data_IF_885416764534
#
_entry.id   IF_885416764534
#
_cell.length_a   1.000
_cell.length_b   1.000
_cell.length_c   1.000
_cell.angle_alpha   90.00
_cell.angle_beta   90.00
_cell.angle_gamma   90.00
#
_symmetry.space_group_name_H-M   'P 1'
#
loop_
_entity.id
_entity.type
_entity.pdbx_description
1 polymer ?
#
# COMPACT_ATOMS: atom_id res chain seq x y z
N UNK A 1 -52.92 -34.10 28.89
CA UNK A 1 -52.77 -33.39 27.81
C UNK A 1 -51.40 -32.95 28.02
N UNK A 2 -50.21 -33.19 27.94
CA UNK A 2 -49.28 -32.71 27.97
C UNK A 2 -48.27 -32.54 26.29
N UNK A 3 -48.45 -31.22 25.77
CA UNK A 3 -47.01 -30.93 24.83
C UNK A 3 -45.90 -30.62 25.48
N UNK A 4 -45.13 -31.47 24.87
CA UNK A 4 -43.49 -30.72 25.39
C UNK A 4 -43.24 -30.03 24.11
N UNK A 5 -42.89 -28.56 24.72
CA UNK A 5 -42.92 -27.27 23.85
C UNK A 5 -41.24 -27.99 23.19
N UNK A 6 -41.39 -28.05 22.31
CA UNK A 6 -39.36 -28.06 21.38
C UNK A 6 -38.42 -26.91 21.95
N UNK A 7 -37.96 -26.79 22.36
CA UNK A 7 -36.36 -25.96 22.69
C UNK A 7 -35.23 -26.20 21.46
N UNK A 8 -35.92 -24.90 20.73
CA UNK A 8 -34.80 -24.73 18.96
C UNK A 8 -33.55 -24.25 19.91
N UNK A 9 -32.52 -25.31 20.19
CA UNK A 9 -31.19 -24.52 20.49
C UNK A 9 -30.78 -23.60 19.27
N UNK A 10 -30.54 -22.51 19.27
CA UNK A 10 -29.28 -21.87 18.32
C UNK A 10 -28.52 -21.90 18.91
N UNK A 11 -27.95 -22.80 18.10
CA UNK A 11 -26.20 -22.22 18.00
C UNK A 11 -25.29 -21.26 17.86
N UNK A 12 -24.98 -20.73 18.85
CA UNK A 12 -24.10 -19.62 18.75
C UNK A 12 -22.67 -19.83 18.00
N UNK A 13 -22.54 -19.28 17.47
CA UNK A 13 -21.29 -19.63 16.47
C UNK A 13 -20.02 -18.96 17.25
N UNK A 14 -19.10 -19.69 18.01
CA UNK A 14 -17.92 -19.89 18.33
C UNK A 14 -17.56 -18.66 18.21
N UNK A 15 -16.70 -17.21 19.25
CA UNK A 15 -15.80 -16.38 18.30
C UNK A 15 -14.40 -17.24 18.41
N UNK A 16 -14.23 -17.12 17.27
CA UNK A 16 -12.85 -18.18 16.71
C UNK A 16 -11.58 -17.10 17.66
N UNK A 17 -11.15 -17.53 18.85
CA UNK A 17 -9.70 -16.92 19.14
C UNK A 17 -8.60 -16.95 18.33
N UNK A 18 -8.53 -17.83 17.64
CA UNK A 18 -7.41 -18.86 16.99
C UNK A 18 -7.39 -19.46 15.88
N UNK A 19 -7.33 -19.36 14.18
CA UNK A 19 -7.55 -20.01 13.20
C UNK A 19 -5.92 -21.03 13.62
N UNK A 20 -6.46 -22.27 13.16
CA UNK A 20 -5.59 -23.69 12.88
C UNK A 20 -4.95 -23.63 11.19
N UNK A 21 -4.04 -23.45 10.10
CA UNK A 21 -3.72 -23.73 8.95
C UNK A 21 -4.11 -25.06 8.61
N UNK A 22 -3.84 -25.81 9.47
CA UNK A 22 -4.32 -27.17 9.06
C UNK A 22 -5.53 -27.46 8.36
N UNK A 23 -6.78 -26.92 8.87
CA UNK A 23 -7.81 -26.54 9.05
C UNK A 23 -8.59 -25.72 7.63
N UNK A 24 -9.09 -26.50 6.33
CA UNK A 24 -9.70 -25.40 5.44
C UNK A 24 -10.77 -24.49 5.45
N UNK A 25 -11.95 -24.77 6.46
CA UNK A 25 -12.59 -24.41 6.58
C UNK A 25 -12.17 -22.75 7.57
N UNK A 26 -11.82 -22.86 8.51
CA UNK A 26 -11.06 -21.93 9.22
C UNK A 26 -9.67 -20.92 7.99
N UNK A 27 -9.52 -21.52 7.68
CA UNK A 27 -8.76 -20.75 6.25
C UNK A 27 -8.84 -19.65 5.51
N UNK A 28 -10.49 -20.66 4.85
CA UNK A 28 -11.02 -20.08 3.83
C UNK A 28 -11.86 -19.12 4.55
N UNK A 29 -12.15 -18.78 5.83
CA UNK A 29 -13.39 -17.71 6.46
C UNK A 29 -12.33 -16.87 6.92
N UNK A 30 -10.91 -17.28 6.55
CA UNK A 30 -9.84 -16.18 7.16
C UNK A 30 -9.01 -15.55 6.29
N UNK A 31 -9.08 -16.30 4.87
CA UNK A 31 -9.16 -15.36 3.24
C UNK A 31 -10.53 -14.11 3.32
N UNK A 32 -11.71 -14.33 3.79
CA UNK A 32 -12.76 -13.63 3.57
C UNK A 32 -12.49 -12.35 4.60
N UNK A 33 -12.17 -11.95 5.76
CA UNK A 33 -11.81 -11.53 6.95
C UNK A 33 -10.77 -10.47 6.33
N UNK A 34 -9.44 -11.60 5.61
CA UNK A 34 -8.90 -10.40 5.00
C UNK A 34 -8.67 -9.93 3.82
N UNK A 35 -9.84 -9.99 3.09
CA UNK A 35 -10.01 -9.39 1.70
C UNK A 35 -10.73 -7.63 2.25
N UNK A 36 -11.37 -7.88 3.46
CA UNK A 36 -11.84 -7.12 4.05
C UNK A 36 -11.29 -6.02 4.45
N UNK A 37 -10.52 -6.54 5.60
CA UNK A 37 -9.69 -5.96 6.07
C UNK A 37 -8.18 -5.32 5.33
N UNK A 38 -7.57 -5.58 4.08
CA UNK A 38 -6.62 -5.28 3.57
C UNK A 38 -7.00 -3.74 2.77
N UNK A 39 -8.75 -4.33 2.41
CA UNK A 39 -8.70 -3.58 1.10
C UNK A 39 -9.26 -2.03 1.83
N UNK A 40 -9.90 -2.35 2.88
CA UNK A 40 -10.38 -0.93 4.54
C UNK A 40 -9.61 -0.31 4.50
N UNK A 41 -8.29 -0.87 5.17
CA UNK A 41 -7.27 -0.11 5.70
C UNK A 41 -6.07 0.14 4.04
N UNK A 42 -6.75 -0.09 3.43
CA UNK A 42 -5.27 0.24 2.02
C UNK A 42 -3.86 -0.78 1.90
N UNK A 43 -4.08 -2.04 3.01
CA UNK A 43 -2.71 -2.71 2.95
C UNK A 43 -2.52 -3.03 1.63
N UNK A 44 -2.27 -2.69 0.57
CA UNK A 44 -1.75 -3.44 -0.69
C UNK A 44 -1.75 -2.07 -1.84
N UNK A 45 -0.62 -2.43 -2.81
CA UNK A 45 -0.43 -1.79 -3.98
C UNK A 45 -0.73 -2.38 -5.16
N UNK A 46 -1.25 -1.02 -5.84
CA UNK A 46 -1.53 -1.91 -6.96
C UNK A 46 -0.14 -1.04 -8.12
N UNK A 47 0.45 -2.51 -8.46
CA UNK A 47 1.19 -2.76 -9.80
C UNK A 47 0.76 -3.23 -10.92
N UNK A 48 0.99 -2.60 -11.91
CA UNK A 48 0.47 -2.84 -13.45
C UNK A 48 -1.03 -3.43 -13.53
N UNK A 49 -2.02 -2.88 -12.78
CA UNK A 49 -3.01 -3.48 -12.33
C UNK A 49 -3.67 -4.32 -11.33
N UNK A 50 -2.23 -5.13 -10.87
CA UNK A 50 -2.99 -6.18 -10.18
C UNK A 50 -2.00 -5.55 -8.35
N UNK A 51 -3.03 -6.25 -7.52
CA UNK A 51 -3.23 -6.16 -6.45
C UNK A 51 -1.99 -6.68 -5.38
N UNK A 52 -1.04 -6.03 -5.12
CA UNK A 52 0.04 -7.01 -4.05
C UNK A 52 -0.13 -6.18 -2.45
N UNK A 53 -0.02 -7.24 -1.79
CA UNK A 53 -0.54 -6.96 -0.23
C UNK A 53 0.98 -6.31 0.53
N UNK A 54 1.29 -5.70 0.98
CA UNK A 54 2.16 -4.67 1.81
C UNK A 54 2.44 -6.11 3.41
N UNK A 55 3.59 -5.68 3.64
CA UNK A 55 4.19 -6.04 4.85
C UNK A 55 3.37 -6.08 5.93
N UNK A 56 2.58 -5.04 6.35
CA UNK A 56 1.84 -4.90 7.45
C UNK A 56 0.40 -5.89 7.03
N UNK A 57 -0.44 -6.01 5.83
CA UNK A 57 -1.08 -6.88 5.58
C UNK A 57 -0.72 -8.53 5.89
N UNK A 58 0.65 -8.87 5.40
CA UNK A 58 1.08 -10.44 5.68
C UNK A 58 1.39 -10.65 7.22
N UNK A 59 1.82 -9.18 7.58
CA UNK A 59 1.48 -9.39 9.18
C UNK A 59 0.12 -9.63 9.81
N UNK A 60 -0.15 -8.88 9.53
CA UNK A 60 -2.09 -8.85 9.76
C UNK A 60 -2.56 -10.24 9.43
N UNK A 61 -2.19 -10.73 8.25
CA UNK A 61 -2.44 -12.35 7.99
C UNK A 61 -2.13 -13.30 9.27
N UNK A 62 -0.39 -13.25 9.72
CA UNK A 62 -0.07 -14.55 10.47
C UNK A 62 -0.10 -13.88 11.67
N UNK A 63 -0.44 -12.60 12.39
CA UNK A 63 -1.20 -12.68 13.46
C UNK A 63 -2.44 -12.80 14.26
N UNK A 64 -3.24 -13.35 12.88
CA UNK A 64 -4.29 -14.33 13.17
C UNK A 64 -4.32 -15.80 13.34
N UNK A 65 -3.29 -16.01 12.84
CA UNK A 65 -3.09 -17.64 12.82
C UNK A 65 -2.29 -17.53 14.46
N UNK A 66 -1.33 -16.66 15.36
CA UNK A 66 -0.82 -16.55 15.64
C UNK A 66 0.63 -16.57 15.73
N UNK A 67 1.22 -16.45 14.54
CA UNK A 67 2.43 -16.62 13.67
C UNK A 67 3.16 -15.18 14.03
N UNK A 68 3.88 -14.53 14.43
CA UNK A 68 4.64 -13.54 14.47
C UNK A 68 5.99 -13.78 13.97
N UNK A 69 6.59 -12.00 13.15
CA UNK A 69 8.03 -12.47 12.64
C UNK A 69 9.32 -12.38 13.30
N UNK A 70 10.30 -12.83 13.34
CA UNK A 70 11.60 -12.61 14.42
C UNK A 70 12.66 -12.76 13.69
N UNK A 71 13.06 -11.34 13.77
CA UNK A 71 14.42 -10.69 12.93
C UNK A 71 15.50 -11.55 13.72
N UNK A 72 16.30 -12.58 12.85
CA UNK A 72 17.26 -13.58 13.21
C UNK A 72 18.80 -13.00 13.11
N UNK A 73 18.55 -12.22 12.08
CA UNK A 73 20.10 -11.48 11.83
C UNK A 73 19.72 -10.21 10.66
N UNK A 74 20.16 -8.93 10.71
CA UNK A 74 21.02 -8.44 9.57
C UNK A 74 22.42 -8.29 9.58
N UNK A 75 22.86 -8.55 8.60
CA UNK A 75 23.85 -8.54 8.24
C UNK A 75 24.33 -7.42 7.24
N UNK A 76 25.47 -6.61 7.53
CA UNK A 76 26.12 -5.65 6.63
C UNK A 76 27.32 -6.16 5.30
N UNK A 77 26.60 -6.31 4.12
CA UNK A 77 27.14 -7.38 2.98
C UNK A 77 28.01 -6.06 1.72
N UNK A 78 27.97 -5.08 2.36
CA UNK A 78 28.32 -3.49 1.80
C UNK A 78 29.97 -3.78 0.91
N UNK A 79 30.06 -2.82 0.26
CA UNK A 79 31.54 -2.64 -0.55
C UNK A 79 31.49 -1.13 -0.59
N UNK A 80 32.83 -1.04 -1.17
CA UNK A 80 33.00 0.62 -1.00
C UNK A 80 32.39 1.50 -1.84
N UNK A 81 31.70 0.81 -2.59
CA UNK A 81 30.76 1.79 -3.67
C UNK A 81 29.10 0.83 -3.70
N UNK A 82 29.12 0.04 -2.64
CA UNK A 82 27.51 -0.64 -2.64
C UNK A 82 27.29 -0.45 -1.36
N UNK A 83 26.10 -0.27 -0.66
CA UNK A 83 25.52 -0.07 0.28
C UNK A 83 24.79 -1.04 0.27
N UNK A 84 24.66 -2.61 1.33
CA UNK A 84 24.11 -3.81 0.67
C UNK A 84 23.84 -4.63 1.93
N UNK A 85 22.91 -4.47 2.33
CA UNK A 85 21.84 -5.49 3.66
C UNK A 85 21.66 -6.88 3.01
N UNK A 86 22.10 -7.95 4.13
CA UNK A 86 21.04 -9.55 4.09
C UNK A 86 20.38 -9.53 5.45
N UNK A 87 18.95 -9.59 5.55
CA UNK A 87 18.00 -10.12 6.39
C UNK A 87 17.92 -11.48 6.29
N UNK A 88 17.55 -12.09 7.32
CA UNK A 88 17.08 -13.52 7.82
C UNK A 88 15.59 -13.13 9.10
N UNK A 89 14.68 -13.79 8.57
CA UNK A 89 13.39 -13.65 9.30
C UNK A 89 13.18 -15.23 9.68
N UNK A 90 12.82 -15.47 11.07
CA UNK A 90 11.95 -16.25 11.41
C UNK A 90 10.47 -16.18 11.68
N UNK A 91 10.05 -17.19 11.04
CA UNK A 91 8.32 -16.95 12.33
C UNK A 91 8.09 -18.03 12.85
N UNK A 92 7.95 -17.34 14.14
CA UNK A 92 7.07 -18.08 15.49
C UNK A 92 5.87 -17.98 15.48
N UNK A 93 5.45 -19.53 15.40
CA UNK A 93 4.19 -19.77 16.32
C UNK A 93 4.11 -19.42 17.71
N UNK A 94 3.04 -18.66 17.93
CA UNK A 94 3.50 -18.89 19.52
C UNK A 94 2.49 -19.34 20.18
N UNK A 95 1.66 -20.68 19.77
CA UNK A 95 0.86 -21.89 20.34
C UNK A 95 2.10 -23.00 20.74
N UNK A 96 2.80 -23.84 19.81
CA UNK A 96 3.89 -24.17 19.62
C UNK A 96 5.39 -24.23 20.32
N UNK A 97 5.61 -23.09 19.85
CA UNK A 97 6.96 -22.28 20.31
C UNK A 97 7.86 -22.69 19.17
N UNK A 98 7.16 -23.32 18.00
CA UNK A 98 8.14 -23.86 17.21
C UNK A 98 8.71 -22.37 15.93
N UNK A 99 9.55 -22.64 15.10
CA UNK A 99 9.41 -22.14 13.77
C UNK A 99 9.45 -22.44 12.86
N UNK A 100 7.63 -22.03 12.11
CA UNK A 100 6.99 -22.58 11.02
C UNK A 100 7.64 -22.06 9.97
N UNK A 101 8.38 -21.48 9.53
CA UNK A 101 8.85 -20.34 8.33
C UNK A 101 9.92 -20.18 8.39
N UNK A 102 10.64 -19.64 7.38
CA UNK A 102 11.73 -18.67 7.37
C UNK A 102 11.60 -17.69 6.25
N UNK A 103 12.75 -16.86 5.87
CA UNK A 103 12.81 -15.90 4.51
C UNK A 103 13.67 -14.99 4.73
N UNK A 104 14.76 -15.10 3.65
CA UNK A 104 15.82 -14.12 3.37
C UNK A 104 15.24 -13.17 2.64
N UNK A 105 16.02 -11.84 2.49
CA UNK A 105 15.80 -11.13 1.41
C UNK A 105 17.47 -10.39 1.54
N UNK A 106 18.00 -9.85 0.48
CA UNK A 106 19.00 -8.80 0.22
C UNK A 106 18.46 -7.50 -0.16
N UNK A 107 18.92 -6.10 0.32
CA UNK A 107 18.76 -5.03 -0.13
C UNK A 107 19.57 -3.84 -0.73
N UNK A 108 19.80 -2.94 -1.25
CA UNK A 108 21.31 -2.53 -1.89
C UNK A 108 20.46 -1.09 -2.41
N UNK A 109 21.60 -0.28 -2.30
CA UNK A 109 21.27 1.24 -3.05
C UNK A 109 21.34 1.32 -4.52
N UNK A 110 21.71 0.23 -4.99
CA UNK A 110 21.87 0.30 -6.73
C UNK A 110 20.85 -0.74 -6.68
N UNK A 111 19.53 -0.99 -6.29
CA UNK A 111 18.14 -0.99 -6.82
C UNK A 111 17.43 0.33 -7.36
N UNK A 112 16.97 -0.05 -8.45
CA UNK A 112 16.80 1.10 -8.98
C UNK A 112 15.25 2.15 -7.63
N UNK A 113 16.20 3.66 -8.26
CA UNK A 113 15.28 4.16 -7.43
C UNK A 113 15.75 4.72 -5.57
N UNK A 114 16.86 3.71 -5.43
CA UNK A 114 17.55 3.90 -4.39
C UNK A 114 18.96 4.22 -4.16
N UNK A 115 19.31 4.82 -5.21
CA UNK A 115 20.69 5.21 -5.08
C UNK A 115 21.57 6.27 -4.03
N UNK A 116 20.21 7.00 -3.47
CA UNK A 116 20.43 7.97 -2.69
C UNK A 116 19.84 7.99 -1.08
N UNK A 117 19.28 6.87 -0.87
CA UNK A 117 19.15 5.83 0.10
C UNK A 117 20.32 6.07 1.64
N UNK A 118 19.55 6.63 2.89
CA UNK A 118 20.52 6.32 3.66
C UNK A 118 20.81 4.85 4.31
N UNK A 119 21.73 4.35 4.83
CA UNK A 119 22.19 2.81 5.37
C UNK A 119 21.21 2.07 5.72
N UNK A 120 20.62 3.22 7.29
CA UNK A 120 19.33 2.63 7.55
C UNK A 120 18.28 2.20 7.19
N UNK A 121 18.14 2.98 6.15
CA UNK A 121 16.78 3.32 5.12
C UNK A 121 16.83 1.67 4.57
N UNK A 122 18.41 1.16 3.33
CA UNK A 122 18.28 -0.10 3.10
C UNK A 122 18.62 -1.45 4.03
N UNK A 123 18.84 -1.20 5.17
CA UNK A 123 18.90 -2.31 6.33
C UNK A 123 17.53 -2.62 6.27
N UNK A 124 16.41 -1.36 6.89
CA UNK A 124 14.93 -1.38 7.10
C UNK A 124 14.32 -2.03 6.27
N UNK A 125 14.48 -1.75 4.56
CA UNK A 125 14.06 -2.05 3.57
C UNK A 125 14.56 -4.05 3.28
N UNK A 126 15.78 -4.50 3.94
CA UNK A 126 16.05 -5.38 3.82
C UNK A 126 15.09 -6.23 4.84
N UNK A 127 15.16 -5.94 5.83
CA UNK A 127 14.15 -6.43 7.13
C UNK A 127 12.60 -6.87 6.55
N UNK A 128 11.93 -5.77 6.03
CA UNK A 128 10.28 -5.56 5.61
C UNK A 128 10.11 -6.47 4.41
N UNK A 129 11.33 -6.40 3.39
CA UNK A 129 11.55 -7.63 2.65
C UNK A 129 11.28 -9.12 3.05
N UNK A 130 12.28 -9.63 3.62
CA UNK A 130 12.87 -10.92 4.46
C UNK A 130 11.39 -11.25 5.44
N UNK A 131 10.57 -10.41 6.07
CA UNK A 131 9.22 -10.91 6.33
C UNK A 131 8.11 -10.78 5.48
N UNK A 132 8.10 -10.17 4.31
CA UNK A 132 7.01 -10.40 3.51
C UNK A 132 7.51 -11.85 3.04
N UNK A 133 8.69 -12.18 2.33
CA UNK A 133 9.30 -13.80 2.03
C UNK A 133 8.82 -14.64 2.73
N UNK A 134 8.92 -14.58 4.27
CA UNK A 134 8.93 -15.40 5.50
C UNK A 134 7.41 -15.55 5.43
N UNK A 135 6.64 -14.87 5.39
CA UNK A 135 5.30 -15.13 5.08
C UNK A 135 4.47 -15.36 4.16
N UNK A 136 4.87 -15.17 3.06
CA UNK A 136 4.51 -15.70 1.47
C UNK A 136 4.99 -17.02 1.86
N UNK A 137 5.81 -17.67 2.21
CA UNK A 137 6.48 -19.33 2.04
C UNK A 137 5.26 -20.13 2.39
N UNK A 138 4.64 -19.30 3.79
CA UNK A 138 3.12 -20.00 4.14
C UNK A 138 2.34 -19.71 4.11
N UNK A 139 1.54 -18.87 3.90
CA UNK A 139 0.25 -17.92 3.57
C UNK A 139 0.12 -17.37 2.12
N UNK A 140 1.13 -17.40 1.46
CA UNK A 140 0.76 -17.17 -0.28
C UNK A 140 -0.83 -17.58 -0.30
N UNK A 141 -1.16 -18.90 -0.68
CA UNK A 141 -2.13 -19.53 -0.87
C UNK A 141 -4.05 -18.72 -0.37
N UNK A 142 -3.26 -18.34 0.58
CA UNK A 142 -4.18 -17.90 1.55
C UNK A 142 -4.93 -16.24 1.12
N UNK A 143 -3.49 -15.68 0.53
CA UNK A 143 -3.52 -14.24 0.14
C UNK A 143 -4.44 -14.16 -1.32
N UNK A 144 -3.57 -15.57 -1.95
CA UNK A 144 -4.77 -15.90 -3.82
C UNK A 144 -6.17 -15.74 -3.31
N UNK A 145 -6.26 -17.00 -2.02
CA UNK A 145 -7.81 -17.05 -2.10
C UNK A 145 -8.37 -15.62 -1.28
N UNK A 146 -7.60 -14.61 -0.56
CA UNK A 146 -8.47 -13.30 -0.59
C UNK A 146 -8.43 -12.32 -1.88
N UNK A 147 -7.81 -12.84 -2.99
CA UNK A 147 -8.14 -12.22 -3.83
C UNK A 147 -6.75 -11.34 -4.56
N UNK A 148 -5.46 -11.35 -3.71
CA UNK A 148 -4.64 -10.42 -3.90
C UNK A 148 -3.57 -11.72 -4.85
N UNK A 149 -2.65 -11.01 -5.04
CA UNK A 149 -1.52 -11.84 -5.57
C UNK A 149 -0.80 -11.94 -4.39
N UNK A 150 0.11 -13.47 -4.83
CA UNK A 150 0.61 -13.45 -3.45
C UNK A 150 2.13 -13.31 -3.37
N UNK A 151 2.62 -12.35 -4.27
CA UNK A 151 4.04 -11.84 -3.76
C UNK A 151 4.01 -10.25 -2.96
N UNK A 152 4.84 -10.21 -1.96
CA UNK A 152 4.54 -9.06 -0.82
C UNK A 152 4.97 -7.77 -2.33
N UNK A 153 4.45 -6.57 -1.95
CA UNK A 153 4.88 -5.40 -3.00
C UNK A 153 6.03 -5.26 -2.58
N UNK A 154 6.68 -5.41 -1.64
CA UNK A 154 8.05 -4.98 -0.81
C UNK A 154 9.28 -5.75 -1.93
N UNK A 155 8.51 -6.84 -2.25
CA UNK A 155 8.97 -7.45 -3.24
C UNK A 155 9.24 -7.34 -5.01
N UNK A 156 8.71 -6.29 -5.23
CA UNK A 156 7.85 -5.88 -6.33
C UNK A 156 8.84 -4.96 -7.12
N UNK A 157 9.67 -4.80 -8.14
CA UNK A 157 10.09 -3.73 -8.40
C UNK A 157 8.98 -2.52 -8.98
N UNK A 158 9.25 -1.41 -8.39
CA UNK A 158 8.17 -0.34 -8.66
C UNK A 158 8.68 0.35 -10.42
N UNK A 159 9.57 -0.17 -10.73
CA UNK A 159 10.19 0.24 -12.49
C UNK A 159 9.49 -0.39 -13.05
N UNK A 160 7.93 -0.84 -13.44
CA UNK A 160 7.51 -0.64 -14.66
C UNK A 160 6.79 0.56 -14.88
N UNK A 161 6.03 1.83 -14.17
CA UNK A 161 5.28 2.75 -14.22
C UNK A 161 5.63 3.39 -15.41
N UNK A 162 5.74 2.94 -16.15
CA UNK A 162 5.28 3.73 -18.03
C UNK A 162 3.64 3.84 -17.49
N UNK A 163 3.04 4.84 -17.80
CA UNK A 163 1.18 4.79 -17.90
C UNK A 163 1.18 3.66 -19.53
N UNK A 164 0.68 2.56 -19.39
CA UNK A 164 0.13 1.59 -20.33
C UNK A 164 -0.34 2.61 -21.62
N UNK A 165 0.07 2.86 -22.48
CA UNK A 165 0.05 3.45 -23.61
C UNK A 165 -1.22 2.66 -24.13
N UNK A 166 -2.66 3.36 -23.85
CA UNK A 166 -3.98 3.08 -23.63
C UNK A 166 -3.95 2.04 -24.99
N UNK A 167 -4.18 0.53 -24.39
CA UNK A 167 -4.13 -0.60 -25.30
C UNK A 167 -5.84 -0.41 -25.84
N UNK A 168 -5.89 0.16 -27.03
CA UNK A 168 -7.18 -0.13 -28.04
C UNK A 168 -7.56 -1.23 -27.58
N UNK A 169 -9.06 -1.56 -27.49
CA UNK A 169 -9.67 -2.76 -27.39
C UNK A 169 -9.59 -3.79 -28.63
N UNK A 170 -8.58 -5.05 -28.15
CA UNK A 170 -8.50 -5.92 -29.09
C UNK A 170 -9.79 -6.69 -29.15
N UNK A 171 -10.87 -6.87 -30.56
CA UNK A 171 -11.74 -7.37 -30.76
C UNK A 171 -11.83 -9.13 -30.65
N UNK A 172 -12.57 -9.55 -29.86
CA UNK A 172 -12.58 -10.71 -29.20
C UNK A 172 -13.04 -11.58 -30.46
N UNK A 173 -11.92 -12.90 -30.79
CA UNK A 173 -12.43 -13.97 -32.19
C UNK A 173 -13.12 -14.92 -30.89
N UNK A 174 -14.23 -15.23 -31.19
CA UNK A 174 -15.12 -16.46 -31.07
C UNK A 174 -14.10 -17.79 -31.51
N UNK A 175 -14.57 -18.65 -30.24
CA UNK A 175 -14.81 -19.80 -30.63
C UNK A 175 -15.92 -20.60 -29.95
N UNK A 176 -16.93 -21.00 -30.80
CA UNK A 176 -18.13 -21.62 -30.34
C UNK A 176 -18.13 -22.93 -30.06
N UNK A 177 -19.09 -22.82 -28.97
CA UNK A 177 -19.50 -24.41 -28.43
C UNK A 177 -21.31 -23.90 -28.17
N UNK A 178 -22.56 -24.16 -28.93
CA UNK A 178 -23.45 -24.09 -28.43
C UNK A 178 -24.17 -24.49 -27.44
N UNK A 179 -24.76 -24.15 -26.58
CA UNK A 179 -26.25 -24.44 -26.59
C UNK A 179 -27.45 -23.40 -26.13
N UNK A 180 -28.06 -23.34 -26.92
CA UNK A 180 -29.64 -22.23 -26.80
C UNK A 180 -30.41 -22.72 -25.55
N UNK A 181 -31.42 -21.27 -24.36
CA UNK A 181 -32.08 -20.94 -25.27
C UNK A 181 -32.59 -19.57 -24.17
N UNK A 182 -32.71 -18.43 -24.38
CA UNK A 182 -33.96 -17.62 -24.47
C UNK A 182 -33.93 -16.00 -24.49
N UNK A 183 -34.47 -15.36 -24.83
CA UNK A 183 -34.89 -14.01 -25.15
C UNK A 183 -35.25 -13.24 -23.20
N UNK A 184 -34.53 -11.65 -23.80
CA UNK A 184 -35.30 -10.97 -24.64
C UNK A 184 -34.84 -9.20 -24.47
N UNK A 185 -35.10 -8.52 -25.55
CA UNK A 185 -34.51 -7.21 -25.75
C UNK A 185 -34.84 -5.87 -24.35
N UNK A 186 -34.14 -4.58 -24.45
CA UNK A 186 -33.69 -4.04 -23.24
C UNK A 186 -34.59 -3.25 -23.09
N UNK A 187 -34.86 -2.57 -21.89
CA UNK A 187 -35.35 -1.30 -21.61
C UNK A 187 -34.58 -0.18 -20.70
N UNK A 188 -34.21 0.47 -21.47
CA UNK A 188 -33.36 1.93 -20.55
C UNK A 188 -34.73 2.76 -19.75
N UNK A 189 -34.99 3.08 -18.85
CA UNK A 189 -35.01 4.54 -18.28
C UNK A 189 -34.42 4.32 -16.46
N UNK A 190 -33.98 5.83 -16.40
CA UNK A 190 -34.28 6.66 -15.34
C UNK A 190 -33.04 5.93 -13.78
N UNK A 191 -31.78 6.34 -13.53
CA UNK A 191 -30.97 6.31 -12.07
C UNK A 191 -31.68 8.07 -12.17
N UNK A 192 -32.46 8.15 -11.08
CA UNK A 192 -32.73 9.23 -9.99
C UNK A 192 -31.53 9.75 -9.37
N UNK A 193 -31.22 10.97 -9.40
CA UNK A 193 -30.38 12.07 -9.00
C UNK A 193 -30.45 11.46 -7.22
N UNK A 194 -29.58 11.28 -6.58
CA UNK A 194 -29.43 11.86 -5.00
C UNK A 194 -27.92 12.56 -5.03
N UNK A 195 -28.08 13.53 -5.19
CA UNK A 195 -26.70 14.74 -5.11
C UNK A 195 -26.38 14.53 -3.16
N UNK A 196 -24.88 13.45 -3.27
CA UNK A 196 -24.19 13.80 -2.33
C UNK A 196 -23.16 14.26 -2.63
N UNK A 197 -22.81 15.62 -1.57
CA UNK A 197 -22.05 16.42 -1.81
C UNK A 197 -20.52 16.22 -1.18
N UNK A 198 -19.67 15.14 -2.26
CA UNK A 198 -18.32 15.20 -1.69
C UNK A 198 -17.38 16.54 -2.70
N UNK A 199 -16.84 17.10 -1.24
CA UNK A 199 -16.08 17.84 -1.23
C UNK A 199 -14.74 17.77 -2.11
N UNK A 200 -14.27 17.33 -3.62
CA UNK A 200 -13.50 16.53 -4.28
C UNK A 200 -12.38 17.62 -3.81
N UNK A 201 -11.39 17.73 -2.88
CA UNK A 201 -10.10 18.40 -2.46
C UNK A 201 -9.12 18.11 -3.20
N UNK A 202 -9.46 19.01 -4.40
CA UNK A 202 -8.44 19.36 -5.93
C UNK A 202 -6.97 19.90 -4.97
N UNK A 203 -5.97 18.62 -5.46
CA UNK A 203 -4.66 18.90 -4.63
C UNK A 203 -3.54 19.81 -5.68
N UNK A 204 -3.07 20.70 -5.33
CA UNK A 204 -1.68 21.84 -6.24
C UNK A 204 -1.67 21.16 -7.34
N UNK A 205 -1.34 21.95 -8.56
CA UNK A 205 -0.92 20.94 -9.95
C UNK A 205 0.75 21.48 -9.75
N UNK A 206 0.98 20.45 -10.72
CA UNK A 206 2.31 20.13 -10.96
C UNK A 206 2.91 21.44 -11.51
N UNK A 207 2.14 22.00 -11.67
CA UNK A 207 2.99 23.77 -12.26
C UNK A 207 3.18 25.13 -10.65
N UNK A 208 2.28 24.77 -9.52
CA UNK A 208 2.25 25.32 -8.68
C UNK A 208 3.48 24.80 -7.57
N UNK A 209 3.07 23.73 -7.96
CA UNK A 209 4.70 23.08 -6.70
C UNK A 209 5.81 23.54 -7.23
N UNK A 210 6.10 23.61 -8.63
CA UNK A 210 7.45 24.32 -9.43
C UNK A 210 7.91 25.55 -9.10
N UNK A 211 6.59 26.25 -8.88
CA UNK A 211 6.66 27.75 -8.92
C UNK A 211 6.98 28.04 -7.06
N UNK A 212 6.63 27.11 -6.42
CA UNK A 212 6.80 27.27 -5.20
C UNK A 212 8.47 26.88 -4.79
N UNK A 213 8.80 25.92 -5.52
CA UNK A 213 9.87 25.66 -5.27
C UNK A 213 10.97 26.59 -5.76
N UNK A 214 10.64 27.04 -7.25
CA UNK A 214 11.26 28.35 -7.40
C UNK A 214 11.67 29.47 -6.74
N UNK A 215 10.37 30.04 -6.02
CA UNK A 215 10.51 31.05 -5.51
C UNK A 215 11.31 31.25 -3.79
N UNK A 216 10.92 29.52 -3.08
CA UNK A 216 11.61 28.90 -2.39
C UNK A 216 13.04 28.78 -2.65
N UNK A 217 14.08 29.10 -3.68
CA UNK A 217 15.00 28.69 -4.26
C UNK A 217 15.52 30.45 -3.75
N UNK A 218 14.92 31.54 -3.49
CA UNK A 218 15.77 32.61 -3.40
C UNK A 218 16.56 32.85 -2.39
N UNK A 219 17.64 33.61 -2.40
CA UNK A 219 18.44 33.67 -1.06
C UNK A 219 17.90 34.39 -0.25
N UNK A 220 16.75 35.38 -0.50
CA UNK A 220 16.06 36.07 0.96
C UNK A 220 15.00 35.03 1.40
N UNK A 221 15.19 34.02 1.21
CA UNK A 221 13.85 32.83 2.04
C UNK A 221 14.96 32.47 3.08
N UNK A 222 14.39 32.08 4.53
CA UNK A 222 15.52 31.31 5.04
C UNK A 222 15.12 29.91 5.21
N UNK A 223 16.44 29.24 5.32
CA UNK A 223 16.14 27.81 5.35
C UNK A 223 15.16 26.93 6.50
N UNK A 224 15.23 27.41 7.56
CA UNK A 224 13.52 27.00 8.21
C UNK A 224 11.90 27.01 7.53
N UNK A 225 12.14 28.42 6.96
CA UNK A 225 11.30 28.72 6.56
C UNK A 225 10.79 27.68 4.74
N UNK A 226 12.15 27.28 3.99
CA UNK A 226 12.43 26.35 3.23
C UNK A 226 11.87 25.33 3.17
N UNK A 227 12.46 24.44 4.67
CA UNK A 227 11.87 23.11 5.07
C UNK A 227 10.77 23.09 5.06
N UNK A 228 10.37 23.84 5.98
CA UNK A 228 8.85 24.13 6.59
C UNK A 228 7.67 23.42 5.31
N UNK A 229 8.09 24.65 4.18
CA UNK A 229 7.15 24.70 2.40
C UNK A 229 7.43 23.40 2.29
N UNK A 230 8.65 22.54 2.01
CA UNK A 230 8.87 21.63 1.22
C UNK A 230 8.11 20.00 1.90
N UNK A 231 8.08 19.68 3.02
CA UNK A 231 7.77 18.86 3.68
C UNK A 231 6.39 18.76 4.02
N UNK A 232 5.20 20.00 3.71
CA UNK A 232 4.24 20.28 3.19
C UNK A 232 3.57 20.44 1.79
N UNK A 233 4.58 20.23 1.08
CA UNK A 233 4.39 20.85 -0.54
C UNK A 233 3.46 19.74 -1.71
N UNK A 234 3.34 18.58 -0.95
CA UNK A 234 2.16 17.47 -1.35
C UNK A 234 1.09 17.57 -0.67
N UNK A 235 0.61 18.32 0.32
CA UNK A 235 -0.38 18.61 1.34
C UNK A 235 -1.43 19.73 0.78
N UNK A 236 -0.74 20.39 -0.37
CA UNK A 236 -1.60 21.67 -0.66
C UNK A 236 -2.61 21.44 -1.52
N UNK A 237 -3.64 21.79 -1.61
CA UNK A 237 -4.73 22.16 -2.42
C UNK A 237 -4.19 23.48 -3.19
N UNK A 238 -5.33 23.35 -4.30
CA UNK A 238 -4.86 24.50 -5.11
C UNK A 238 -5.13 25.66 -4.55
N UNK A 239 -6.36 25.87 -3.78
CA UNK A 239 -6.27 27.64 -3.31
C UNK A 239 -5.38 28.24 -1.99
N UNK A 240 -4.76 26.90 -1.26
CA UNK A 240 -3.70 27.11 -0.47
C UNK A 240 -2.06 27.06 -0.72
N UNK A 241 -2.07 26.46 -2.18
CA UNK A 241 -0.83 26.38 -3.15
C UNK A 241 -0.52 27.79 -3.73
N UNK A 242 -1.93 29.01 -4.13
CA UNK A 242 -1.84 29.75 -4.69
C UNK A 242 -1.60 30.82 -3.87
N UNK A 243 -2.08 31.01 -2.87
CA UNK A 243 -1.73 31.78 -1.47
C UNK A 243 -0.49 31.43 -0.59
N UNK A 244 0.10 30.70 -1.20
CA UNK A 244 1.06 30.43 -0.30
C UNK A 244 2.49 31.25 -1.61
N UNK A 245 2.24 31.29 -2.96
CA UNK A 245 2.93 31.63 -4.01
C UNK A 245 2.61 33.43 -3.67
N UNK A 246 1.46 33.76 -3.52
CA UNK A 246 1.71 35.35 -3.44
C UNK A 246 2.61 35.61 -2.29
N UNK A 247 2.13 34.78 -0.88
CA UNK A 247 2.51 35.01 0.27
C UNK A 247 4.22 35.51 0.30
N UNK A 248 5.03 33.91 -0.44
CA UNK A 248 6.41 34.10 -0.31
C UNK A 248 6.70 35.19 -1.59
N UNK A 249 5.74 35.69 -2.49
CA UNK A 249 6.13 37.06 -3.55
C UNK A 249 6.27 38.24 -2.80
N UNK A 250 5.59 38.64 -2.13
CA UNK A 250 5.39 39.77 -0.60
C UNK A 250 6.46 39.42 -0.09
N UNK A 251 7.13 38.45 0.54
CA UNK A 251 8.38 38.21 1.64
C UNK A 251 9.15 39.04 0.94
N UNK A 252 9.11 38.28 -0.49
CA UNK A 252 10.60 38.20 -1.26
C UNK A 252 10.77 39.93 -1.66
N UNK A 253 9.88 40.20 -1.98
CA UNK A 253 9.86 41.98 -2.36
C UNK A 253 10.01 42.62 -0.85
N UNK A 254 9.40 42.19 -0.11
CA UNK A 254 9.78 43.14 1.31
C UNK A 254 11.28 43.20 2.11
N UNK A 255 11.78 41.78 1.72
CA UNK A 255 12.94 41.50 1.88
C UNK A 255 14.25 41.86 1.32
N UNK A 256 13.67 42.44 -0.12
CA UNK A 256 14.67 42.40 -1.53
C UNK A 256 14.64 44.31 -1.18
N UNK A 257 13.50 45.17 -0.90
CA UNK A 257 13.19 46.34 -0.44
C UNK A 257 14.35 46.57 0.64
N UNK A 258 14.11 46.14 1.49
CA UNK A 258 14.38 46.57 2.73
C UNK A 258 16.20 46.52 2.99
N UNK A 259 16.68 45.65 2.25
CA UNK A 259 18.40 45.37 1.57
C UNK A 259 18.17 46.23 0.41
N UNK A 260 17.61 46.49 -0.04
CA UNK A 260 17.95 48.07 -1.01
C UNK A 260 18.03 49.50 -0.31
N UNK A 261 17.07 49.44 0.84
CA UNK A 261 17.44 50.31 1.78
C UNK A 261 18.44 50.81 2.65
N UNK A 262 18.88 49.69 3.17
CA UNK A 262 20.14 49.57 3.87
C UNK A 262 21.45 49.43 3.43
N UNK A 263 21.90 49.65 1.61
CA UNK A 263 22.79 49.83 1.06
C UNK A 263 22.91 51.06 0.85
#
# INVERSE_FOLDING_TARGET
MNQPDKETKVQKKPKIESYDIAKSDETLHLAVDLAKFIKENRLYQNIQGKEYVNVEGWQYAGSRLGILPVVEHVVNISTDDEIKYQAKVNLLDMRSQLIVGAGFAICSNREQGKKYYQEFAIASMAQTRAIGKAYRNILAWVIRAAGYEPTPSEEMDYSGNEPAAKAKPAVPTEKKATMKSSTAEPVAEAAEKQEEQSGSVRYASAKQKEEIIRLLNNPTITRQEKTKMLLNINRFDEERAAQAIDKLKKVIEEREDGQSAAA
#
